data_IF_344708706568
#
_entry.id   IF_344708706568
#
_cell.length_a   1.000
_cell.length_b   1.000
_cell.length_c   1.000
_cell.angle_alpha   90.00
_cell.angle_beta   90.00
_cell.angle_gamma   90.00
#
_symmetry.space_group_name_H-M   'P 1'
#
loop_
_entity.id
_entity.type
_entity.pdbx_description
1 polymer ?
#
# COMPACT_ATOMS: atom_id res chain seq x y z
N UNK A 1 -1.36 17.55 13.29
CA UNK A 1 -1.09 16.00 13.11
C UNK A 1 -2.87 15.86 13.73
N UNK A 2 -3.55 15.01 12.36
CA UNK A 2 -4.62 14.60 12.71
C UNK A 2 -4.66 13.63 13.93
N UNK A 3 -5.50 13.23 14.58
CA UNK A 3 -5.59 12.15 15.91
C UNK A 3 -6.33 11.35 15.14
N UNK A 4 -6.10 9.82 15.34
CA UNK A 4 -6.86 8.74 14.90
C UNK A 4 -8.19 8.72 15.24
N UNK A 5 -8.52 9.42 16.35
CA UNK A 5 -10.18 9.72 16.58
C UNK A 5 -11.02 10.72 15.46
N UNK A 6 -9.96 11.32 14.58
CA UNK A 6 -10.16 12.02 13.73
C UNK A 6 -10.37 11.48 12.25
N UNK A 7 -9.11 10.07 12.18
CA UNK A 7 -9.15 9.23 10.68
C UNK A 7 -10.54 8.08 11.67
N UNK A 8 -10.89 7.82 12.44
CA UNK A 8 -11.98 6.99 12.46
C UNK A 8 -13.08 7.69 12.18
N UNK A 9 -13.36 9.36 12.50
CA UNK A 9 -14.71 9.71 12.23
C UNK A 9 -14.34 10.46 11.38
N UNK A 10 -13.38 10.26 10.21
CA UNK A 10 -13.18 10.22 8.74
C UNK A 10 -13.63 9.04 8.09
N UNK A 11 -13.14 8.11 8.41
CA UNK A 11 -13.69 6.90 8.04
C UNK A 11 -14.92 6.03 8.12
N UNK A 12 -15.79 6.64 9.61
CA UNK A 12 -16.99 6.62 9.23
C UNK A 12 -18.40 6.58 8.10
N UNK A 13 -17.19 7.65 7.18
CA UNK A 13 -17.92 8.23 6.42
C UNK A 13 -17.11 7.98 5.45
N UNK A 14 -16.53 7.29 5.22
CA UNK A 14 -15.67 6.48 4.12
C UNK A 14 -15.86 5.46 2.99
N UNK A 15 -15.49 5.22 2.23
CA UNK A 15 -15.24 4.13 1.49
C UNK A 15 -14.20 3.31 1.69
N UNK A 16 -14.01 2.92 3.36
CA UNK A 16 -13.19 1.79 3.67
C UNK A 16 -13.83 0.66 4.45
N UNK A 17 -13.36 -0.49 4.33
CA UNK A 17 -13.76 -2.00 4.63
C UNK A 17 -14.03 -1.42 5.70
N UNK A 18 -15.48 -2.70 6.46
CA UNK A 18 -15.37 -2.75 7.83
C UNK A 18 -14.37 -3.63 8.86
N UNK A 19 -13.81 -4.17 8.56
CA UNK A 19 -12.46 -4.76 9.23
C UNK A 19 -11.58 -3.54 9.46
N UNK A 20 -11.01 -2.57 8.45
CA UNK A 20 -10.40 -1.36 8.45
C UNK A 20 -10.61 -0.49 9.21
N UNK A 21 -11.91 -0.31 9.58
CA UNK A 21 -12.76 0.43 10.69
C UNK A 21 -12.40 -0.10 11.90
N UNK A 22 -12.47 -1.54 11.96
CA UNK A 22 -12.57 -1.69 13.39
C UNK A 22 -10.66 -2.19 13.76
N UNK A 23 -9.96 -2.41 12.46
CA UNK A 23 -8.59 -1.97 13.28
C UNK A 23 -8.11 -0.56 13.71
N UNK A 24 -8.64 0.37 13.36
CA UNK A 24 -8.37 1.59 13.36
C UNK A 24 -9.03 2.30 14.89
N UNK A 25 -10.16 1.27 14.89
CA UNK A 25 -10.51 1.42 16.46
C UNK A 25 -9.58 0.91 17.49
N UNK A 26 -9.46 -0.13 17.31
CA UNK A 26 -8.21 -1.03 17.89
C UNK A 26 -6.90 -0.23 18.45
N UNK A 27 -6.19 0.24 17.18
CA UNK A 27 -5.45 0.82 16.97
C UNK A 27 -5.27 2.16 18.39
N UNK A 28 -6.50 3.11 17.83
CA UNK A 28 -6.53 4.31 18.87
C UNK A 28 -6.42 4.41 20.24
N UNK A 29 -5.83 2.97 20.60
CA UNK A 29 -6.03 2.90 22.12
C UNK A 29 -4.02 3.50 22.08
N UNK A 30 -3.27 3.68 21.64
CA UNK A 30 -2.25 4.58 20.95
C UNK A 30 -2.07 5.57 20.79
N UNK A 31 -1.11 6.12 21.12
CA UNK A 31 -0.58 7.05 21.14
C UNK A 31 -0.31 7.79 19.69
N UNK A 32 -0.69 8.86 19.26
CA UNK A 32 0.18 8.96 17.90
C UNK A 32 1.29 8.52 17.27
N UNK A 33 2.40 9.11 18.58
CA UNK A 33 3.75 8.88 18.51
C UNK A 33 3.83 7.63 18.47
N UNK A 34 3.50 6.76 19.69
CA UNK A 34 3.28 5.29 19.39
C UNK A 34 3.63 4.48 18.48
N UNK A 35 2.47 4.90 17.68
CA UNK A 35 1.79 4.93 15.94
C UNK A 35 3.17 5.01 15.04
N UNK A 36 3.42 6.30 15.49
CA UNK A 36 4.66 6.74 14.12
C UNK A 36 6.19 6.44 14.82
N UNK A 37 6.16 5.60 15.94
CA UNK A 37 7.58 4.92 16.32
C UNK A 37 7.49 3.56 15.33
N UNK A 38 6.02 3.14 15.50
CA UNK A 38 5.95 1.23 14.95
C UNK A 38 6.10 1.79 13.64
N UNK A 39 5.06 2.70 12.81
CA UNK A 39 5.81 2.56 11.31
C UNK A 39 7.01 2.86 10.64
N UNK A 40 7.67 3.91 11.66
CA UNK A 40 9.27 4.38 11.73
C UNK A 40 9.72 3.03 11.22
N UNK A 41 9.63 1.91 10.85
CA UNK A 41 10.16 0.56 10.90
C UNK A 41 10.51 0.04 9.11
N UNK A 42 9.67 1.20 8.43
CA UNK A 42 9.33 1.28 7.14
C UNK A 42 10.63 2.06 6.38
N UNK A 43 10.88 2.92 7.01
CA UNK A 43 12.41 3.48 6.81
C UNK A 43 13.60 3.00 7.03
N UNK A 44 13.60 1.48 7.22
CA UNK A 44 14.60 0.65 7.46
C UNK A 44 14.42 -0.70 6.84
N UNK A 45 15.86 -1.02 5.89
CA UNK A 45 15.53 -2.83 5.28
C UNK A 45 15.40 -3.54 6.52
N UNK A 46 14.42 -4.39 5.72
CA UNK A 46 14.13 -6.03 7.01
C UNK A 46 15.42 -6.28 6.94
N UNK A 47 15.35 -6.84 8.48
CA UNK A 47 16.41 -7.73 8.86
C UNK A 47 17.93 -6.46 9.30
N UNK A 48 17.30 -5.30 9.08
CA UNK A 48 18.33 -4.34 10.09
C UNK A 48 18.15 -4.10 11.26
N UNK A 49 19.19 -3.84 12.15
CA UNK A 49 19.61 -3.73 13.43
C UNK A 49 18.27 -2.26 13.93
N UNK A 50 18.14 -1.72 13.36
CA UNK A 50 17.18 -0.77 14.06
C UNK A 50 15.54 -1.31 13.55
N UNK A 51 15.19 -2.10 12.14
CA UNK A 51 13.99 -2.98 12.15
C UNK A 51 13.73 -3.82 13.85
N UNK A 52 15.04 -4.91 13.65
CA UNK A 52 15.00 -5.38 14.87
C UNK A 52 14.66 -4.59 16.01
N UNK A 53 15.73 -4.04 16.30
CA UNK A 53 14.92 -3.39 17.70
C UNK A 53 13.47 -2.69 17.54
N UNK A 54 12.90 -1.49 17.12
CA UNK A 54 11.33 -1.55 16.76
C UNK A 54 10.48 -3.14 17.26
N UNK A 55 10.97 -3.93 16.00
CA UNK A 55 9.90 -5.28 16.44
C UNK A 55 10.44 -6.07 17.65
N UNK A 56 11.54 -5.72 18.50
CA UNK A 56 11.69 -6.19 19.84
C UNK A 56 10.57 -5.26 21.26
N UNK A 57 10.32 -4.52 20.73
CA UNK A 57 9.67 -3.38 21.70
C UNK A 57 9.11 -3.17 20.92
N UNK A 58 7.45 -3.83 19.94
CA UNK A 58 6.32 -3.43 19.69
C UNK A 58 5.18 -3.51 20.61
N UNK A 59 4.20 -2.57 20.80
CA UNK A 59 3.16 -2.70 21.95
C UNK A 59 2.40 -3.92 21.55
N UNK A 60 1.93 -4.42 22.57
CA UNK A 60 0.78 -5.86 22.46
C UNK A 60 -0.20 -5.52 21.61
N UNK A 61 -0.63 -4.35 21.57
CA UNK A 61 -2.32 -3.66 20.77
C UNK A 61 -1.63 -4.05 19.28
N UNK A 62 -0.51 -4.04 18.49
CA UNK A 62 -0.03 -3.65 17.27
C UNK A 62 0.05 -5.24 16.99
N UNK A 63 1.08 -6.41 18.39
CA UNK A 63 1.21 -7.67 17.79
C UNK A 63 -0.12 -8.62 17.79
N UNK A 64 -1.47 -8.21 18.86
CA UNK A 64 -2.79 -8.73 18.77
C UNK A 64 -3.03 -7.98 17.07
N UNK A 65 -3.27 -6.78 16.25
CA UNK A 65 -3.76 -6.83 15.46
C UNK A 65 -3.24 -7.46 14.04
N UNK A 66 -1.75 -7.48 14.40
CA UNK A 66 -1.40 -8.05 13.29
C UNK A 66 -1.76 -9.56 13.10
N UNK A 67 -1.82 -10.25 14.43
CA UNK A 67 -2.32 -11.54 14.77
C UNK A 67 -3.83 -11.95 13.93
N UNK A 68 -4.75 -10.77 14.73
CA UNK A 68 -6.22 -11.15 14.39
C UNK A 68 -6.32 -11.01 13.05
N UNK A 69 -5.91 -10.41 12.51
CA UNK A 69 -6.39 -9.83 11.05
C UNK A 69 -5.33 -10.15 9.92
N UNK A 70 -4.34 -11.00 10.75
CA UNK A 70 -3.58 -12.33 10.00
C UNK A 70 -2.91 -11.96 9.26
N UNK A 71 -2.49 -10.56 9.15
CA UNK A 71 -1.35 -9.93 9.05
C UNK A 71 0.32 -10.65 9.18
N UNK A 72 0.45 -11.24 10.30
CA UNK A 72 1.50 -11.67 10.39
C UNK A 72 1.05 -12.37 11.93
N UNK A 73 1.84 -13.96 11.80
CA UNK A 73 1.71 -14.94 13.07
C UNK A 73 2.69 -15.03 13.56
N UNK A 74 3.81 -14.70 13.09
CA UNK A 74 5.39 -14.83 13.70
C UNK A 74 5.67 -13.59 13.92
N UNK A 75 6.91 -13.33 14.75
CA UNK A 75 8.09 -12.47 14.64
C UNK A 75 8.41 -12.37 13.48
N UNK A 76 9.33 -13.25 13.16
CA UNK A 76 9.63 -13.06 11.76
C UNK A 76 9.36 -12.39 10.61
N UNK A 77 7.75 -12.03 10.65
CA UNK A 77 7.09 -12.05 9.81
C UNK A 77 6.30 -10.47 10.40
N UNK A 78 6.42 -9.73 11.28
CA UNK A 78 6.12 -8.32 11.58
C UNK A 78 6.60 -7.39 10.81
N UNK A 79 7.57 -6.77 10.19
CA UNK A 79 8.09 -5.95 9.25
C UNK A 79 7.33 -6.34 8.27
N UNK A 80 6.89 -7.37 7.73
CA UNK A 80 5.66 -7.50 6.52
C UNK A 80 4.67 -6.95 6.92
N UNK A 81 4.11 -7.39 7.92
CA UNK A 81 2.91 -7.83 8.73
C UNK A 81 2.52 -6.08 9.20
N UNK A 82 3.68 -5.35 9.96
CA UNK A 82 3.22 -3.72 9.67
C UNK A 82 3.29 -3.27 8.49
N UNK A 83 3.62 -3.68 7.35
CA UNK A 83 4.15 -3.14 5.72
C UNK A 83 2.78 -3.06 5.22
N UNK A 84 2.52 -3.89 5.40
CA UNK A 84 0.72 -4.58 5.16
C UNK A 84 -0.51 -3.74 5.35
N UNK A 85 -0.49 -3.79 7.09
CA UNK A 85 -0.94 -2.97 7.83
C UNK A 85 -1.35 -1.17 7.83
N UNK A 86 0.23 -0.86 7.20
CA UNK A 86 0.40 0.40 7.00
C UNK A 86 -0.53 1.02 5.66
N UNK A 87 -0.02 -0.02 4.81
CA UNK A 87 -0.83 0.01 3.65
C UNK A 87 -1.74 0.00 3.70
N UNK A 88 -3.28 -0.81 3.93
CA UNK A 88 -4.38 -0.87 4.10
C UNK A 88 -4.68 0.27 5.08
N UNK A 89 -4.21 0.75 6.03
CA UNK A 89 -5.06 1.83 6.94
C UNK A 89 -4.66 3.39 6.37
N UNK A 90 -3.02 3.52 6.07
CA UNK A 90 -2.83 5.08 4.96
C UNK A 90 -2.95 5.39 3.71
N UNK A 91 -2.34 4.36 2.89
CA UNK A 91 -1.79 4.12 1.63
C UNK A 91 -3.20 4.00 0.86
N UNK A 92 -4.09 3.06 1.08
CA UNK A 92 -4.92 2.26 0.46
C UNK A 92 -6.26 3.77 1.09
N UNK A 93 -6.97 4.14 1.86
CA UNK A 93 -7.26 5.69 2.24
C UNK A 93 -7.02 6.70 1.74
N UNK A 94 -5.76 7.22 1.30
CA UNK A 94 -5.50 7.78 0.38
C UNK A 94 -5.61 7.99 -0.74
N UNK A 95 -5.61 6.33 -1.32
CA UNK A 95 -5.59 5.90 -3.05
C UNK A 95 -7.28 6.98 -3.42
N UNK A 96 -8.31 6.01 -1.96
CA UNK A 96 -9.93 6.05 -2.45
C UNK A 96 -9.89 7.43 -2.81
N UNK A 97 -9.56 8.52 -1.59
CA UNK A 97 -9.92 9.72 -1.62
C UNK A 97 -9.54 11.03 -2.98
N UNK A 98 -7.78 10.51 -2.92
CA UNK A 98 -7.39 11.07 -4.55
C UNK A 98 -8.67 10.23 -5.58
N UNK A 99 -8.76 9.27 -6.01
CA UNK A 99 -9.34 8.38 -7.16
C UNK A 99 -10.91 9.06 -7.00
N UNK A 100 -11.53 9.32 -5.78
CA UNK A 100 -12.91 9.64 -6.00
C UNK A 100 -13.14 11.24 -6.40
N UNK A 101 -12.09 11.75 -5.56
CA UNK A 101 -12.25 13.50 -6.39
C UNK A 101 -11.27 13.78 -7.89
N UNK A 102 -11.32 12.76 -8.38
CA UNK A 102 -10.72 12.96 -10.04
C UNK A 102 -11.70 12.50 -10.67
N UNK A 103 -12.24 13.16 -11.34
CA UNK A 103 -13.41 13.18 -13.04
C UNK A 103 -13.53 12.29 -13.33
N UNK A 104 -12.63 11.48 -13.83
CA UNK A 104 -12.58 10.02 -14.32
C UNK A 104 -12.84 8.75 -13.41
N UNK A 105 -12.82 8.69 -12.32
CA UNK A 105 -12.92 7.74 -11.79
C UNK A 105 -13.67 7.83 -10.82
N UNK A 106 -14.88 7.07 -10.38
CA UNK A 106 -15.69 7.27 -8.63
C UNK A 106 -15.74 5.79 -8.48
N UNK A 107 -16.88 5.80 -7.38
CA UNK A 107 -17.22 5.02 -6.92
C UNK A 107 -16.22 3.70 -6.13
N UNK A 108 -15.14 4.56 -5.67
CA UNK A 108 -14.09 3.66 -5.30
C UNK A 108 -13.68 3.37 -3.20
N UNK A 109 -13.72 2.15 -3.31
CA UNK A 109 -13.96 1.50 -2.22
C UNK A 109 -12.89 -0.03 -2.01
N UNK A 110 -12.84 0.23 -0.66
CA UNK A 110 -12.10 -0.90 -0.22
C UNK A 110 -12.40 -2.38 -0.23
N UNK A 111 -12.01 -2.80 -0.83
CA UNK A 111 -12.40 -5.10 -0.67
C UNK A 111 -11.72 -5.26 0.72
N UNK A 112 -12.72 -6.57 0.81
CA UNK A 112 -12.60 -6.86 2.68
C UNK A 112 -11.14 -7.80 2.64
N UNK A 113 -10.45 -8.44 3.49
CA UNK A 113 -9.21 -8.97 3.45
C UNK A 113 -9.43 -10.08 2.61
N UNK A 114 -10.66 -10.87 3.13
CA UNK A 114 -11.26 -12.04 2.13
C UNK A 114 -10.63 -11.79 0.70
N UNK A 115 -11.18 -10.63 0.05
CA UNK A 115 -11.26 -10.49 -1.12
C UNK A 115 -9.77 -10.24 -1.81
N UNK A 116 -9.03 -9.36 -1.06
CA UNK A 116 -7.69 -8.72 -1.15
C UNK A 116 -6.37 -10.38 -0.88
N UNK A 117 -7.06 -11.00 0.16
CA UNK A 117 -5.69 -12.24 -0.24
C UNK A 117 -6.16 -13.26 -0.98
N UNK A 118 -7.77 -13.15 -1.56
CA UNK A 118 -7.88 -14.46 -2.63
C UNK A 118 -7.69 -13.99 -4.40
N UNK A 119 -8.62 -12.35 -4.09
CA UNK A 119 -9.00 -11.91 -5.40
C UNK A 119 -7.39 -11.15 -6.22
N UNK A 120 -6.65 -10.85 -5.16
CA UNK A 120 -5.56 -9.91 -5.18
C UNK A 120 -5.67 -8.69 -5.85
N UNK A 121 -6.40 -7.89 -5.06
CA UNK A 121 -6.99 -6.33 -5.69
C UNK A 121 -7.39 -6.11 -4.66
N UNK A 122 -7.16 -4.60 -4.28
CA UNK A 122 -7.29 -3.80 -2.99
C UNK A 122 -8.49 -2.98 -2.84
N UNK A 123 -8.97 -2.79 -3.94
CA UNK A 123 -10.09 -1.82 -4.57
C UNK A 123 -11.03 -1.79 -5.71
N UNK A 124 -12.23 -1.93 -5.51
CA UNK A 124 -13.34 -1.78 -6.87
C UNK A 124 -13.22 0.18 -6.85
N UNK A 125 -13.96 0.21 -8.42
CA UNK A 125 -14.07 1.66 -9.31
C UNK A 125 -14.89 1.34 -10.30
N UNK A 126 -15.71 2.62 -10.83
CA UNK A 126 -16.08 2.32 -12.06
C UNK A 126 -15.31 2.01 -13.03
N UNK A 127 -14.10 2.27 -13.10
CA UNK A 127 -13.21 1.58 -14.06
C UNK A 127 -12.77 0.53 -14.06
N UNK A 128 -13.20 -0.40 -12.83
CA UNK A 128 -12.84 -2.15 -12.57
C UNK A 128 -11.94 -1.91 -11.50
N UNK A 129 -11.21 -3.55 -10.88
CA UNK A 129 -10.75 -3.77 -9.65
C UNK A 129 -9.27 -3.12 -9.82
N UNK A 130 -8.49 -2.86 -8.86
CA UNK A 130 -7.64 -2.37 -8.37
C UNK A 130 -6.60 -2.72 -7.74
N UNK A 131 -5.36 -2.97 -7.54
CA UNK A 131 -4.16 -3.75 -7.18
C UNK A 131 -3.08 -2.21 -6.74
N UNK A 132 -2.53 -1.86 -5.88
CA UNK A 132 -2.21 -0.85 -5.52
C UNK A 132 -0.53 -1.53 -4.94
N UNK A 133 0.32 -0.62 -5.78
CA UNK A 133 1.62 -1.47 -5.63
C UNK A 133 2.50 0.26 -5.33
N UNK A 134 2.78 -0.10 -4.09
CA UNK A 134 3.77 1.19 -3.34
C UNK A 134 5.53 0.58 -3.23
N UNK A 135 6.24 1.29 -3.25
CA UNK A 135 7.73 1.41 -2.77
C UNK A 135 7.98 2.05 -1.37
N UNK A 136 8.82 0.74 -0.98
CA UNK A 136 9.46 1.19 0.25
C UNK A 136 11.14 1.63 0.31
N UNK A 137 11.63 2.30 1.27
CA UNK A 137 12.91 1.88 1.88
C UNK A 137 13.80 2.55 0.48
N UNK A 138 13.85 3.35 0.24
CA UNK A 138 14.81 4.25 -1.15
C UNK A 138 14.19 3.34 -2.17
N UNK A 139 13.74 2.73 -2.63
CA UNK A 139 13.59 2.12 -3.68
C UNK A 139 12.79 2.73 -4.58
N UNK A 140 13.51 2.98 -5.96
CA UNK A 140 13.04 4.07 -6.57
C UNK A 140 11.92 3.07 -7.65
N UNK A 141 11.93 1.64 -7.85
CA UNK A 141 11.82 0.81 -8.16
C UNK A 141 10.07 0.18 -7.44
N UNK A 142 9.24 0.15 -8.52
CA UNK A 142 8.65 -1.09 -7.86
C UNK A 142 7.97 -2.32 -8.04
N UNK A 143 7.87 -3.45 -7.99
CA UNK A 143 7.57 -4.57 -7.88
C UNK A 143 6.20 -5.32 -8.47
N UNK A 144 6.20 -6.36 -9.02
CA UNK A 144 4.85 -6.47 -9.84
C UNK A 144 5.17 -8.31 -9.87
N UNK A 145 4.88 -9.24 -8.70
CA UNK A 145 4.72 -10.46 -9.21
C UNK A 145 4.86 -11.02 -10.45
N UNK A 146 5.49 -11.95 -10.57
CA UNK A 146 5.24 -12.70 -12.35
C UNK A 146 4.30 -13.63 -11.84
N UNK A 147 3.95 -14.63 -10.85
CA UNK A 147 2.73 -15.68 -10.81
C UNK A 147 1.77 -15.20 -10.21
N UNK A 148 1.29 -13.30 -10.06
CA UNK A 148 0.54 -12.88 -9.24
C UNK A 148 -1.14 -13.45 -10.32
N UNK A 149 -1.48 -13.95 -9.77
CA UNK A 149 -3.06 -14.27 -10.00
C UNK A 149 -3.99 -13.69 -9.51
N UNK A 150 -3.68 -12.37 -10.06
CA UNK A 150 -4.92 -11.11 -9.53
C UNK A 150 -5.94 -11.19 -10.65
N UNK A 151 -7.07 -10.51 -9.86
CA UNK A 151 -8.52 -10.22 -10.48
C UNK A 151 -8.43 -8.57 -10.62
N UNK A 152 -7.40 -8.09 -10.37
CA UNK A 152 -7.12 -6.74 -10.83
C UNK A 152 -6.77 -6.79 -12.70
N UNK A 153 -7.59 -5.02 -12.42
CA UNK A 153 -7.86 -4.59 -14.32
C UNK A 153 -6.83 -3.41 -14.53
N UNK A 154 -6.50 -2.97 -13.16
CA UNK A 154 -5.52 -1.70 -12.88
C UNK A 154 -4.60 -2.12 -11.92
N UNK A 155 -3.71 -1.68 -12.28
CA UNK A 155 -2.47 -1.45 -11.22
C UNK A 155 -2.22 0.13 -10.87
N UNK A 156 -2.53 0.45 -9.68
CA UNK A 156 -2.02 1.94 -8.91
C UNK A 156 -0.57 1.84 -8.51
N UNK A 157 0.07 2.92 -9.50
CA UNK A 157 1.55 3.18 -8.37
C UNK A 157 1.07 4.39 -8.10
N UNK A 158 1.73 4.41 -6.81
CA UNK A 158 1.58 5.27 -5.68
C UNK A 158 3.21 5.66 -5.34
N UNK A 159 3.69 6.72 -6.05
CA UNK A 159 4.70 6.93 -6.60
C UNK A 159 4.64 8.52 -4.86
N UNK A 160 5.21 8.24 -3.71
CA UNK A 160 5.33 8.66 -2.88
C UNK A 160 6.97 9.21 -2.40
N UNK A 161 7.07 10.69 -2.18
CA UNK A 161 8.21 10.94 -1.56
C UNK A 161 8.01 9.85 0.20
N UNK A 162 9.39 9.23 0.18
CA UNK A 162 9.62 8.23 1.34
C UNK A 162 10.15 9.28 2.80
N UNK A 163 10.72 10.25 2.03
CA UNK A 163 10.76 11.22 3.68
C UNK A 163 9.30 11.67 4.20
N UNK A 164 8.29 11.47 3.48
CA UNK A 164 6.91 11.87 4.32
C UNK A 164 6.68 10.76 5.10
N UNK A 165 6.89 9.42 5.11
CA UNK A 165 7.17 8.01 6.20
C UNK A 165 7.20 8.52 7.09
N UNK A 166 8.63 9.01 7.42
CA UNK A 166 9.58 9.49 8.52
C UNK A 166 8.71 11.05 9.27
N UNK A 167 8.00 11.48 8.29
CA UNK A 167 7.46 12.96 9.43
C UNK A 167 6.14 12.59 9.84
N UNK A 168 5.22 11.31 9.10
CA UNK A 168 3.87 10.95 9.41
C UNK A 168 2.91 11.48 9.36
N UNK A 169 3.65 12.30 7.84
CA UNK A 169 2.34 13.72 7.52
C UNK A 169 1.11 12.55 7.17
N UNK A 170 -0.14 13.13 7.59
CA UNK A 170 -1.32 13.03 6.82
C UNK A 170 -0.81 13.73 5.62
N UNK A 171 -0.33 14.13 4.79
CA UNK A 171 0.17 14.60 3.85
C UNK A 171 0.70 14.08 2.89
N UNK A 172 0.18 12.82 2.48
CA UNK A 172 1.08 12.27 0.97
C UNK A 172 0.26 13.50 0.29
N UNK A 173 0.40 14.85 0.41
CA UNK A 173 -0.31 16.10 -0.62
C UNK A 173 0.80 15.81 -2.15
N UNK A 174 2.05 15.19 -2.22
CA UNK A 174 2.54 15.04 -3.12
C UNK A 174 2.58 14.33 -4.11
N UNK A 175 2.08 12.85 -3.64
CA UNK A 175 2.03 11.36 -4.04
C UNK A 175 1.17 11.69 -5.18
N UNK A 176 2.08 11.10 -6.16
CA UNK A 176 1.27 10.93 -7.65
C UNK A 176 0.31 9.56 -7.93
N UNK A 177 -0.49 9.13 -8.30
CA UNK A 177 -1.04 7.93 -9.00
C UNK A 177 -1.13 7.56 -10.19
N UNK A 178 -0.26 6.68 -10.70
CA UNK A 178 0.19 6.24 -11.92
C UNK A 178 -1.19 4.92 -12.08
N UNK A 179 -2.05 5.18 -13.07
CA UNK A 179 -3.15 3.81 -13.12
C UNK A 179 -2.48 3.57 -14.44
N UNK A 180 -2.29 2.14 -14.48
CA UNK A 180 -2.01 1.36 -16.40
C UNK A 180 -3.19 0.21 -16.15
N UNK A 181 -3.31 -0.03 -17.29
CA UNK A 181 -4.35 -1.27 -17.67
C UNK A 181 -3.33 -2.62 -17.07
N UNK A 182 -3.62 -3.08 -16.50
CA UNK A 182 -2.78 -4.44 -16.10
C UNK A 182 -2.63 -5.29 -17.28
N UNK A 183 -3.44 -5.64 -17.90
CA UNK A 183 -3.20 -6.60 -18.95
C UNK A 183 -2.91 -6.10 -20.11
N UNK A 184 -2.84 -4.63 -20.59
CA UNK A 184 -1.85 -3.92 -21.95
C UNK A 184 -0.27 -4.01 -20.78
N UNK A 185 -0.62 -3.30 -19.61
CA UNK A 185 1.20 -3.55 -19.17
C UNK A 185 2.06 -4.76 -19.04
N UNK A 186 1.60 -5.90 -18.40
CA UNK A 186 2.27 -7.46 -18.46
C UNK A 186 2.35 -7.78 -19.86
N UNK A 187 1.48 -7.46 -20.69
CA UNK A 187 1.42 -7.64 -22.51
C UNK A 187 2.99 -7.15 -23.06
N UNK A 188 3.10 -5.69 -22.57
CA UNK A 188 4.04 -5.04 -23.15
C UNK A 188 5.63 -5.79 -22.15
N UNK A 189 5.46 -6.26 -21.14
CA UNK A 189 6.55 -6.48 -20.27
C UNK A 189 7.00 -7.83 -20.93
N UNK A 190 6.30 -8.97 -21.31
CA UNK A 190 6.23 -10.38 -21.70
C UNK A 190 7.08 -10.54 -23.48
N UNK A 191 6.29 -9.22 -24.12
CA UNK A 191 6.71 -9.31 -25.52
C UNK A 191 7.95 -8.50 -25.82
N UNK A 192 8.76 -7.33 -24.72
CA UNK A 192 10.11 -7.23 -24.65
C UNK A 192 9.78 -5.95 -25.20
N UNK A 193 8.61 -5.69 -25.04
CA UNK A 193 8.37 -3.96 -25.36
C UNK A 193 9.25 -2.64 -24.79
N UNK A 194 9.30 -3.39 -23.37
CA UNK A 194 9.69 -2.57 -22.13
C UNK A 194 11.31 -2.91 -22.16
N UNK A 195 12.09 -2.37 -22.39
CA UNK A 195 13.35 -2.88 -22.92
C UNK A 195 13.75 -3.56 -21.13
N UNK A 196 15.11 -4.33 -21.40
CA UNK A 196 16.13 -4.63 -19.96
C UNK A 196 16.47 -3.58 -19.70
N UNK A 197 16.74 -1.99 -19.77
CA UNK A 197 17.18 -1.08 -19.34
C UNK A 197 16.17 -0.57 -18.14
N UNK A 198 14.74 -1.41 -18.94
CA UNK A 198 13.82 -0.14 -17.77
C UNK A 198 12.81 -1.09 -16.55
N UNK A 199 13.02 -2.76 -16.93
CA UNK A 199 12.82 -3.75 -16.18
C UNK A 199 13.82 -4.59 -15.55
N UNK A 200 14.54 -5.10 -14.71
CA UNK A 200 15.25 -5.69 -14.15
C UNK A 200 14.52 -6.95 -14.02
N UNK A 201 14.42 -8.33 -14.44
CA UNK A 201 13.62 -9.84 -13.92
C UNK A 201 14.40 -10.16 -12.98
N UNK A 202 13.67 -10.62 -12.00
CA UNK A 202 14.45 -11.32 -11.53
C UNK A 202 13.37 -13.22 -11.53
N UNK A 203 13.64 -13.68 -10.63
CA UNK A 203 13.07 -15.03 -10.77
C UNK A 203 11.69 -15.19 -10.77
N UNK A 204 11.21 -14.31 -9.27
CA UNK A 204 9.78 -14.50 -9.04
C UNK A 204 8.84 -13.12 -9.16
N UNK A 205 9.74 -11.80 -9.67
CA UNK A 205 9.35 -10.89 -9.57
C UNK A 205 9.45 -9.77 -10.57
N UNK A 206 9.16 -8.77 -11.44
CA UNK A 206 9.45 -7.63 -12.23
C UNK A 206 9.68 -6.81 -11.49
N UNK A 207 11.28 -5.68 -11.83
CA UNK A 207 11.37 -4.26 -10.95
C UNK A 207 10.98 -3.21 -11.92
N UNK A 208 10.36 -2.50 -11.86
CA UNK A 208 9.85 -1.69 -12.54
C UNK A 208 10.35 -0.24 -11.80
N UNK A 209 10.57 0.43 -13.12
CA UNK A 209 11.28 1.49 -13.11
C UNK A 209 10.21 2.82 -12.65
N UNK A 210 9.67 3.94 -12.37
CA UNK A 210 8.76 4.90 -12.10
C UNK A 210 8.48 5.66 -13.94
N UNK A 211 9.94 5.63 -14.29
CA UNK A 211 10.10 6.50 -15.79
C UNK A 211 9.08 5.78 -16.53
N UNK A 212 8.97 4.23 -16.76
CA UNK A 212 8.62 2.97 -17.48
C UNK A 212 7.01 3.55 -17.64
N UNK A 213 6.40 3.05 -16.08
CA UNK A 213 5.12 3.47 -15.51
C UNK A 213 4.27 4.76 -16.04
N UNK A 214 5.29 5.58 -15.76
CA UNK A 214 5.12 6.74 -16.45
C UNK A 214 4.50 6.98 -18.15
N UNK A 215 5.37 6.35 -18.48
CA UNK A 215 4.85 6.24 -20.02
C UNK A 215 3.42 5.27 -20.36
N UNK A 216 3.25 4.40 -19.52
CA UNK A 216 2.29 3.53 -19.91
C UNK A 216 0.57 3.84 -19.02
N UNK A 217 0.88 4.72 -18.00
CA UNK A 217 -0.01 5.64 -16.90
C UNK A 217 -1.30 6.19 -18.40
N UNK A 218 -2.86 5.40 -17.99
CA UNK A 218 -3.56 6.01 -18.62
C UNK A 218 -4.09 7.22 -17.83
N UNK A 219 -4.01 7.12 -16.65
CA UNK A 219 -4.47 7.95 -15.51
C UNK A 219 -3.30 8.66 -14.80
N UNK A 220 -3.17 9.67 -14.20
CA UNK A 220 -2.41 10.56 -13.31
C UNK A 220 -2.85 11.70 -12.84
N UNK A 221 -3.27 11.40 -11.51
CA UNK A 221 -3.85 11.61 -10.60
C UNK A 221 -2.98 12.53 -9.37
#
# INVERSE_FOLDING_TARGET
MKNIKEYIFESLNSNLDKDTINELKELNTLSPEELKDVFTILNYKKDSKEADKIINNLPDVIIDVLKKYKYASTKENYYTGIKALYNRIKIENYVIKKLNSSKDISNVKQVSHDIDRNDKYDLTSSIGNIDIKTHFYGNKNFTITKSEKTKAEWYCFVDMDLSDITKFNDNFNNAKLYLVNRKDFINNINTQAIGHTEIEDKDNYHLIKLETIKKYAKYVI
#
